data_IF_905315906837
#
_entry.id   IF_905315906837
#
_cell.length_a   1.000
_cell.length_b   1.000
_cell.length_c   1.000
_cell.angle_alpha   90.00
_cell.angle_beta   90.00
_cell.angle_gamma   90.00
#
_symmetry.space_group_name_H-M   'P 1'
#
loop_
_entity.id
_entity.type
_entity.pdbx_description
1 polymer ?
#
# COMPACT_ATOMS: atom_id res chain seq x y z
N UNK A 1 15.19 -22.47 8.83
CA UNK A 1 13.91 -21.08 8.41
C UNK A 1 14.33 -20.29 7.29
N UNK A 2 13.69 -20.09 6.61
CA UNK A 2 14.25 -18.85 5.28
C UNK A 2 13.56 -18.06 5.65
N UNK A 3 14.38 -16.87 6.68
CA UNK A 3 13.58 -15.37 6.93
C UNK A 3 13.01 -15.00 4.74
N UNK A 4 12.09 -15.24 4.89
CA UNK A 4 11.59 -14.63 3.43
C UNK A 4 10.82 -13.44 3.59
N UNK A 5 11.33 -12.16 2.64
CA UNK A 5 10.47 -11.29 2.24
C UNK A 5 9.59 -11.23 1.12
N UNK A 6 8.33 -11.12 0.96
CA UNK A 6 7.54 -10.50 0.15
C UNK A 6 7.24 -8.85 -0.20
N UNK A 7 7.41 -8.76 -1.36
CA UNK A 7 6.57 -7.82 -1.48
C UNK A 7 5.43 -7.77 -2.64
N UNK A 8 4.57 -6.73 -2.09
CA UNK A 8 3.22 -6.34 -3.07
C UNK A 8 3.03 -4.68 -3.55
N UNK A 9 3.07 -4.84 -5.02
CA UNK A 9 2.45 -3.38 -5.32
C UNK A 9 1.20 -3.25 -6.06
N UNK A 10 1.10 -2.18 -5.80
CA UNK A 10 -0.36 -1.70 -7.31
C UNK A 10 0.18 -0.24 -8.01
N UNK A 11 -0.82 -0.47 -8.84
CA UNK A 11 -0.44 0.52 -9.92
C UNK A 11 -1.81 0.97 -9.68
N UNK A 12 -2.56 2.45 -9.68
CA UNK A 12 -3.66 3.20 -9.07
C UNK A 12 -3.99 4.26 -10.61
N UNK A 13 -5.22 4.26 -10.84
CA UNK A 13 -5.32 5.16 -11.54
C UNK A 13 -6.63 5.63 -10.90
N UNK A 14 -6.90 7.00 -10.30
CA UNK A 14 -8.28 7.00 -9.71
C UNK A 14 -9.07 7.88 -10.24
N UNK A 15 -10.06 8.01 -10.10
CA UNK A 15 -11.60 8.43 -10.73
C UNK A 15 -11.36 10.51 -10.16
N UNK A 16 -11.47 11.03 -11.27
CA UNK A 16 -11.03 12.26 -11.26
C UNK A 16 -11.77 13.21 -9.96
N UNK A 17 -11.10 13.99 -9.12
CA UNK A 17 -11.69 14.61 -7.90
C UNK A 17 -11.40 13.72 -6.64
N UNK A 18 -11.34 12.65 -7.06
CA UNK A 18 -11.34 11.59 -5.50
C UNK A 18 -9.98 11.32 -5.11
N UNK A 19 -8.64 12.13 -5.21
CA UNK A 19 -7.45 11.78 -5.09
C UNK A 19 -7.42 11.72 -3.93
N UNK A 20 -8.17 13.02 -2.77
CA UNK A 20 -7.68 13.34 -1.50
C UNK A 20 -8.24 11.66 -0.49
N UNK A 21 -9.66 11.74 -1.33
CA UNK A 21 -10.44 10.37 -0.41
C UNK A 21 -9.55 8.97 -0.81
N UNK A 22 -9.02 9.05 -1.91
CA UNK A 22 -8.00 7.58 -1.94
C UNK A 22 -7.22 7.61 -1.02
N UNK A 23 -5.83 8.72 -1.08
CA UNK A 23 -5.70 8.42 -0.13
C UNK A 23 -6.06 8.44 1.35
N UNK A 24 -6.45 9.29 1.78
CA UNK A 24 -7.33 8.94 3.08
C UNK A 24 -7.75 7.55 3.28
N UNK A 25 -8.53 6.96 2.18
CA UNK A 25 -9.05 5.44 2.15
C UNK A 25 -7.57 4.59 2.30
N UNK A 26 -6.85 4.70 1.71
CA UNK A 26 -5.50 4.09 1.59
C UNK A 26 -4.89 3.98 2.67
N UNK A 27 -4.96 5.12 3.32
CA UNK A 27 -3.89 5.61 4.69
C UNK A 27 -5.13 4.21 5.85
N UNK A 28 -6.31 4.43 6.27
CA UNK A 28 -7.30 3.98 6.64
C UNK A 28 -7.07 2.09 6.63
N UNK A 29 -7.22 1.96 5.22
CA UNK A 29 -6.88 0.56 4.56
C UNK A 29 -5.49 0.02 5.53
N UNK A 30 -4.46 0.40 5.36
CA UNK A 30 -3.20 0.40 5.95
C UNK A 30 -3.29 0.13 7.56
N UNK A 31 -3.76 1.24 8.07
CA UNK A 31 -3.94 1.27 9.70
C UNK A 31 -4.78 -0.30 9.92
N UNK A 32 -5.42 -0.36 9.17
CA UNK A 32 -6.35 -1.85 9.59
C UNK A 32 -5.27 -3.06 8.79
N UNK A 33 -5.03 -2.89 7.93
CA UNK A 33 -3.68 -4.00 7.70
C UNK A 33 -2.89 -4.45 8.25
N UNK A 34 -2.20 -3.26 9.17
CA UNK A 34 -1.07 -3.55 10.27
C UNK A 34 -1.62 -3.71 11.56
N UNK A 35 -3.20 -3.50 11.65
CA UNK A 35 -3.74 -4.37 13.48
C UNK A 35 -4.07 -5.67 12.88
N UNK A 36 -4.46 -6.01 11.87
CA UNK A 36 -4.93 -7.30 11.53
C UNK A 36 -4.32 -8.36 10.84
N UNK A 37 -3.08 -8.27 9.78
CA UNK A 37 -2.27 -9.19 8.87
C UNK A 37 -1.17 -9.59 9.90
N UNK A 38 -0.91 -10.97 9.89
CA UNK A 38 0.45 -11.10 10.47
C UNK A 38 1.46 -10.35 9.22
N UNK A 39 2.84 -10.26 10.01
CA UNK A 39 4.03 -10.37 8.86
C UNK A 39 3.79 -8.82 7.98
N UNK A 40 2.75 -7.98 7.93
CA UNK A 40 2.54 -6.83 7.26
C UNK A 40 4.22 -5.70 8.43
N UNK A 41 4.73 -5.37 7.34
CA UNK A 41 5.84 -4.28 7.94
C UNK A 41 5.58 -3.11 7.56
N UNK A 42 5.55 -2.64 6.48
CA UNK A 42 5.51 -1.11 6.02
C UNK A 42 5.02 -1.30 4.43
N UNK A 43 3.87 -0.03 4.11
CA UNK A 43 3.82 0.27 3.13
C UNK A 43 4.26 1.84 2.63
N UNK A 44 4.04 2.18 1.16
CA UNK A 44 4.20 3.42 1.09
C UNK A 44 3.30 3.57 -0.35
N UNK A 45 2.96 4.96 -0.49
CA UNK A 45 2.09 5.55 -1.11
C UNK A 45 2.74 6.93 -2.11
N UNK A 46 2.87 6.36 -3.71
CA UNK A 46 3.59 7.88 -4.01
C UNK A 46 2.53 7.95 -5.30
N UNK A 47 2.74 9.66 -4.89
CA UNK A 47 1.95 10.40 -5.87
C UNK A 47 2.57 10.65 -7.68
N UNK A 48 2.14 10.10 -8.39
CA UNK A 48 2.52 10.48 -9.40
C UNK A 48 3.04 12.15 -9.94
N UNK A 49 3.89 13.09 -10.22
CA UNK A 49 4.10 14.48 -10.29
C UNK A 49 3.54 15.01 -11.14
N UNK A 50 3.14 14.32 -12.69
CA UNK A 50 2.71 14.74 -13.88
C UNK A 50 1.34 14.06 -13.88
N UNK A 51 0.91 12.88 -13.58
CA UNK A 51 -0.83 13.37 -13.23
C UNK A 51 -0.85 12.79 -11.27
N UNK A 52 -1.46 13.46 -11.19
CA UNK A 52 -2.08 13.64 -9.61
C UNK A 52 -3.03 12.64 -9.75
N UNK A 53 -3.59 11.94 -10.86
CA UNK A 53 -4.14 11.06 -10.33
C UNK A 53 -4.02 9.24 -10.36
N UNK A 54 -2.71 9.62 -10.49
CA UNK A 54 -1.94 8.44 -10.69
C UNK A 54 -1.08 7.96 -9.59
N UNK A 55 -1.05 6.86 -8.41
CA UNK A 55 -0.31 6.60 -7.73
C UNK A 55 0.07 5.03 -7.95
N UNK A 56 1.97 4.73 -7.36
CA UNK A 56 2.21 3.51 -7.08
C UNK A 56 2.19 3.26 -6.09
N UNK A 57 1.73 2.04 -5.32
CA UNK A 57 2.33 1.56 -3.98
C UNK A 57 3.16 0.49 -4.11
N UNK A 58 4.09 0.08 -2.71
CA UNK A 58 4.94 -0.70 -2.47
C UNK A 58 4.76 -1.11 -0.95
N UNK A 59 4.44 -2.68 -0.24
CA UNK A 59 4.28 -3.74 0.79
C UNK A 59 5.14 -4.32 0.88
N UNK A 60 6.27 -4.04 2.28
CA UNK A 60 6.69 -5.34 2.45
C UNK A 60 6.37 -6.04 3.35
N UNK A 61 6.43 -7.63 3.85
CA UNK A 61 5.72 -8.60 4.56
C UNK A 61 6.92 -9.38 4.59
N UNK A 62 6.95 -9.94 5.81
CA UNK A 62 7.85 -11.03 6.06
C UNK A 62 7.32 -12.53 6.10
N UNK A 63 7.59 -13.28 5.68
CA UNK A 63 7.39 -14.19 5.31
C UNK A 63 7.12 -15.71 6.66
N UNK A 64 6.90 -15.04 7.68
CA UNK A 64 7.00 -16.10 9.00
C UNK A 64 5.35 -16.45 9.22
N UNK A 65 4.60 -16.07 8.05
CA UNK A 65 2.95 -16.12 8.25
C UNK A 65 2.31 -16.21 6.63
N UNK A 66 2.42 -17.54 6.39
CA UNK A 66 1.95 -17.93 4.90
C UNK A 66 0.94 -19.46 5.34
#
# INVERSE_FOLDING_TARGET
MADGVSYASGNWLVTSGSEDEFVSRWTDFLQWTHENIAGFQEANLIRDVVDSRHFVSFARFDDDAS
#
